data_IF_716343511950
#
_entry.id   IF_716343511950
#
_cell.length_a   1.000
_cell.length_b   1.000
_cell.length_c   1.000
_cell.angle_alpha   90.00
_cell.angle_beta   90.00
_cell.angle_gamma   90.00
#
_symmetry.space_group_name_H-M   'P 1'
#
loop_
_entity.id
_entity.type
_entity.pdbx_description
1 polymer ?
#
# COMPACT_ATOMS: atom_id res chain seq x y z
N UNK A 1 17.38 -19.06 -4.65
CA UNK A 1 16.72 -19.12 -5.69
C UNK A 1 16.48 -21.00 -6.05
N UNK A 2 17.27 -21.23 -7.03
CA UNK A 2 17.20 -22.56 -7.81
C UNK A 2 16.97 -23.82 -6.79
N UNK A 3 17.38 -23.96 -5.51
CA UNK A 3 17.36 -24.88 -4.45
C UNK A 3 15.97 -24.41 -4.44
N UNK A 4 15.56 -23.36 -3.71
CA UNK A 4 13.81 -23.06 -3.31
C UNK A 4 13.00 -23.54 -4.11
N UNK A 5 13.37 -23.31 -5.24
CA UNK A 5 12.28 -23.30 -6.61
C UNK A 5 12.02 -24.92 -7.07
N UNK A 6 12.80 -25.67 -6.60
CA UNK A 6 13.17 -27.10 -6.44
C UNK A 6 12.45 -28.03 -5.41
N UNK A 7 13.10 -27.49 -4.41
CA UNK A 7 12.26 -27.96 -3.51
C UNK A 7 10.88 -27.59 -3.32
N UNK A 8 10.55 -26.17 -3.50
CA UNK A 8 8.74 -25.96 -3.66
C UNK A 8 8.53 -26.61 -4.84
N UNK A 9 8.88 -26.89 -5.94
CA UNK A 9 8.16 -27.09 -7.18
C UNK A 9 7.89 -28.79 -7.84
N UNK A 10 8.78 -29.52 -6.97
CA UNK A 10 9.24 -31.41 -6.87
C UNK A 10 8.79 -31.40 -5.44
N UNK A 11 9.45 -31.43 -4.48
CA UNK A 11 9.87 -32.59 -3.74
C UNK A 11 8.45 -32.02 -2.27
N UNK A 12 7.94 -30.68 -2.13
CA UNK A 12 6.81 -30.33 -1.62
C UNK A 12 5.24 -31.39 -2.26
N UNK A 13 5.08 -31.41 -3.26
CA UNK A 13 4.12 -32.12 -3.88
C UNK A 13 4.04 -33.85 -3.90
N UNK A 14 5.33 -34.08 -4.13
CA UNK A 14 5.85 -35.44 -4.02
C UNK A 14 5.47 -35.36 -2.17
N UNK A 15 6.07 -35.01 -1.68
CA UNK A 15 5.67 -35.12 -0.70
C UNK A 15 4.25 -35.49 0.07
N UNK A 16 3.78 -34.68 -0.06
CA UNK A 16 1.96 -34.21 0.40
C UNK A 16 1.02 -35.38 -0.59
N UNK A 17 1.55 -36.15 -1.77
CA UNK A 17 1.04 -37.07 -2.72
C UNK A 17 1.43 -37.94 -2.02
N UNK A 18 2.40 -38.37 -1.74
CA UNK A 18 2.74 -39.71 -0.94
C UNK A 18 2.41 -40.09 0.67
N UNK A 19 1.75 -38.81 1.60
CA UNK A 19 1.12 -38.73 2.12
C UNK A 19 -0.08 -39.32 1.85
N UNK A 20 -0.74 -38.69 0.85
CA UNK A 20 -2.17 -38.91 0.37
C UNK A 20 -2.58 -40.07 -0.16
N UNK A 21 -1.31 -40.93 -0.96
CA UNK A 21 -0.98 -42.59 -1.30
C UNK A 21 -1.26 -43.35 0.43
N UNK A 22 -0.74 -43.30 1.29
CA UNK A 22 -0.75 -43.90 2.22
C UNK A 22 -1.75 -43.68 3.24
N UNK A 23 -2.77 -42.90 3.24
CA UNK A 23 -3.97 -42.95 4.24
C UNK A 23 -5.74 -42.58 3.68
N UNK A 24 -6.19 -43.45 4.40
CA UNK A 24 -7.58 -43.32 3.55
C UNK A 24 -8.48 -42.33 3.79
N UNK A 25 -8.18 -41.01 3.50
CA UNK A 25 -8.52 -40.06 3.80
C UNK A 25 -10.52 -40.23 3.89
N UNK A 26 -11.01 -40.75 3.51
CA UNK A 26 -12.87 -40.91 2.87
C UNK A 26 -12.97 -41.53 4.46
N UNK A 27 -12.39 -43.12 4.34
CA UNK A 27 -12.65 -43.73 5.22
C UNK A 27 -12.58 -42.98 6.89
N UNK A 28 -11.22 -42.32 6.86
CA UNK A 28 -11.22 -41.91 8.30
C UNK A 28 -11.60 -40.19 8.70
N UNK A 29 -12.71 -39.54 7.58
CA UNK A 29 -12.99 -38.36 7.32
C UNK A 29 -14.26 -37.92 8.45
N UNK A 30 -14.04 -37.12 9.78
CA UNK A 30 -14.86 -37.11 10.90
C UNK A 30 -15.05 -35.33 10.97
N UNK A 31 -15.84 -35.07 10.24
CA UNK A 31 -16.07 -33.43 9.95
C UNK A 31 -16.50 -32.92 11.16
N UNK A 32 -17.30 -33.20 12.39
CA UNK A 32 -17.25 -33.21 14.03
C UNK A 32 -15.53 -32.39 14.82
N UNK A 33 -14.90 -33.57 13.87
CA UNK A 33 -13.26 -33.77 14.70
C UNK A 33 -12.48 -32.62 14.44
N UNK A 34 -12.63 -32.51 12.72
CA UNK A 34 -12.09 -31.64 11.88
C UNK A 34 -12.76 -30.31 12.22
N UNK A 35 -13.94 -30.04 12.82
CA UNK A 35 -14.26 -28.55 12.71
C UNK A 35 -13.95 -28.31 14.49
N UNK A 36 -14.24 -29.35 15.21
CA UNK A 36 -13.31 -28.90 17.08
C UNK A 36 -11.84 -28.48 16.35
N UNK A 37 -11.04 -29.39 16.08
CA UNK A 37 -9.46 -29.24 16.05
C UNK A 37 -9.45 -27.63 15.29
N UNK A 38 -10.44 -27.58 13.87
CA UNK A 38 -9.94 -26.40 13.52
C UNK A 38 -10.11 -24.75 14.17
N UNK A 39 -11.61 -24.96 14.95
CA UNK A 39 -11.83 -24.08 15.63
C UNK A 39 -10.65 -23.73 17.07
N UNK A 40 -10.52 -24.93 17.89
CA UNK A 40 -9.87 -24.69 18.89
C UNK A 40 -8.57 -24.45 18.39
N UNK A 41 -7.80 -24.77 17.50
CA UNK A 41 -6.17 -24.44 17.50
C UNK A 41 -6.53 -23.35 16.71
N UNK A 42 -7.68 -22.23 15.51
CA UNK A 42 -7.43 -21.28 15.22
C UNK A 42 -7.66 -20.15 16.23
N UNK A 43 -8.56 -20.38 16.60
CA UNK A 43 -9.15 -19.56 18.14
C UNK A 43 -7.83 -19.32 19.01
N UNK A 44 -7.48 -20.03 19.48
CA UNK A 44 -6.65 -20.13 20.35
C UNK A 44 -5.34 -19.34 19.82
N UNK A 45 -5.08 -19.71 18.61
CA UNK A 45 -3.53 -19.16 17.83
C UNK A 45 -4.18 -17.52 17.25
N UNK A 46 -5.12 -17.61 16.72
CA UNK A 46 -5.59 -16.30 16.48
C UNK A 46 -5.37 -14.97 17.19
N UNK A 47 -6.28 -14.99 18.58
CA UNK A 47 -6.89 -14.58 19.50
C UNK A 47 -4.99 -14.69 20.56
N UNK A 48 -4.21 -15.41 20.25
CA UNK A 48 -3.00 -14.73 21.33
C UNK A 48 -2.07 -13.97 20.45
N UNK A 49 -2.26 -14.42 18.95
CA UNK A 49 -1.45 -13.14 18.30
C UNK A 49 -2.29 -12.07 17.98
N UNK A 50 -3.41 -11.92 17.93
CA UNK A 50 -4.19 -10.21 18.00
C UNK A 50 -3.60 -9.59 19.44
N UNK A 51 -3.74 -10.47 20.92
CA UNK A 51 -3.58 -10.24 22.08
C UNK A 51 -2.09 -9.29 22.14
N UNK A 52 -0.99 -10.36 21.64
CA UNK A 52 0.08 -10.07 21.34
C UNK A 52 0.61 -8.99 20.53
N UNK A 53 -0.07 -8.66 19.59
CA UNK A 53 0.28 -7.60 18.19
C UNK A 53 0.06 -6.18 18.78
N UNK A 54 -1.32 -6.18 19.52
CA UNK A 54 -1.55 -5.15 20.36
C UNK A 54 -0.70 -5.04 21.32
N UNK A 55 -0.63 -5.75 21.94
CA UNK A 55 0.33 -5.22 23.23
C UNK A 55 1.99 -4.46 22.94
N UNK A 56 1.85 -5.00 21.39
CA UNK A 56 3.19 -4.70 20.94
C UNK A 56 3.13 -2.74 20.27
N UNK A 57 1.75 -2.49 20.45
CA UNK A 57 1.01 -0.72 19.72
C UNK A 57 0.52 -0.90 18.34
N UNK A 58 0.66 -2.27 17.90
CA UNK A 58 -0.01 -2.19 16.43
C UNK A 58 -1.68 -2.03 16.37
N UNK A 59 -2.35 -1.15 15.61
CA UNK A 59 -3.56 -1.04 15.50
C UNK A 59 -4.56 -2.09 15.15
N UNK A 60 -5.84 -1.61 15.19
CA UNK A 60 -6.59 -2.91 15.90
C UNK A 60 -7.06 -3.61 14.72
N UNK A 61 -6.61 -3.16 13.04
CA UNK A 61 -6.89 -3.76 11.93
C UNK A 61 -5.48 -4.96 11.49
N UNK A 62 -4.08 -4.22 11.96
CA UNK A 62 -2.85 -4.69 11.72
C UNK A 62 -2.64 -6.05 12.81
N UNK A 63 -3.42 -5.69 13.86
CA UNK A 63 -3.48 -6.65 15.06
C UNK A 63 -4.18 -8.21 14.56
N UNK A 64 -5.40 -8.13 13.94
CA UNK A 64 -6.48 -9.08 13.08
C UNK A 64 -5.48 -9.70 11.82
N UNK A 65 -4.69 -8.67 11.27
CA UNK A 65 -3.79 -9.24 9.97
C UNK A 65 -2.81 -10.01 10.53
N UNK A 66 -2.13 -9.52 11.35
CA UNK A 66 -1.27 -10.34 12.00
C UNK A 66 -1.65 -11.66 12.80
N UNK A 67 -3.06 -11.70 13.57
CA UNK A 67 -3.52 -12.60 13.97
C UNK A 67 -3.87 -14.03 12.96
N UNK A 68 -4.51 -13.48 11.64
CA UNK A 68 -4.72 -14.10 10.48
C UNK A 68 -3.92 -14.84 9.93
N UNK A 69 -2.42 -13.94 9.65
CA UNK A 69 -1.39 -14.68 8.94
C UNK A 69 -0.63 -15.42 9.56
N UNK A 70 -0.91 -15.30 11.15
CA UNK A 70 0.10 -16.38 11.82
C UNK A 70 -0.72 -17.72 12.13
N UNK A 71 -1.99 -17.88 11.76
CA UNK A 71 -2.85 -18.83 11.71
C UNK A 71 -2.46 -19.42 10.45
N UNK A 72 -1.65 -19.49 9.54
CA UNK A 72 -1.63 -19.99 8.45
C UNK A 72 -0.53 -21.00 9.09
N UNK A 73 -0.29 -22.46 8.41
CA UNK A 73 0.22 -23.71 8.26
C UNK A 73 1.03 -24.09 7.57
N UNK A 74 2.27 -24.79 7.95
CA UNK A 74 2.81 -25.25 7.22
C UNK A 74 3.19 -26.64 7.10
N UNK A 75 3.78 -27.46 5.86
CA UNK A 75 4.27 -28.67 6.32
C UNK A 75 4.72 -29.14 7.25
N UNK A 76 5.49 -28.86 8.16
CA UNK A 76 6.02 -29.10 9.20
C UNK A 76 4.70 -29.45 10.34
N UNK A 77 3.94 -29.09 10.33
CA UNK A 77 2.31 -29.59 11.33
C UNK A 77 2.26 -30.73 10.96
N UNK A 78 1.76 -31.20 9.32
CA UNK A 78 1.70 -32.51 9.04
C UNK A 78 2.78 -33.46 9.49
N UNK A 79 4.00 -33.02 9.26
CA UNK A 79 5.11 -34.23 9.54
C UNK A 79 5.38 -34.48 10.46
N UNK A 80 4.95 -33.45 11.83
CA UNK A 80 4.65 -33.69 13.03
C UNK A 80 3.47 -34.79 13.78
N UNK A 81 2.40 -34.45 13.20
CA UNK A 81 1.36 -35.44 12.70
C UNK A 81 2.05 -36.21 12.49
N UNK A 82 2.67 -36.66 11.62
CA UNK A 82 2.75 -37.97 10.62
C UNK A 82 3.77 -39.32 11.51
N UNK A 83 4.79 -38.40 12.42
CA UNK A 83 6.13 -38.35 13.41
C UNK A 83 4.49 -39.35 14.46
N UNK A 84 3.92 -38.12 14.96
CA UNK A 84 3.10 -39.10 16.10
C UNK A 84 2.03 -40.28 15.43
N UNK A 85 1.71 -39.83 14.35
CA UNK A 85 0.91 -41.38 13.98
C UNK A 85 1.59 -42.49 14.03
N UNK A 86 2.70 -42.47 13.08
CA UNK A 86 3.85 -43.41 13.60
C UNK A 86 4.45 -43.60 14.79
N UNK A 87 4.33 -43.47 16.15
CA UNK A 87 4.29 -43.58 17.47
C UNK A 87 3.01 -43.63 17.72
N UNK A 88 2.13 -44.06 17.41
CA UNK A 88 0.71 -44.48 17.71
C UNK A 88 0.23 -43.11 19.23
N UNK A 89 1.04 -42.15 19.23
CA UNK A 89 0.35 -41.16 20.27
C UNK A 89 -0.80 -40.93 19.49
N UNK A 90 -1.54 -40.38 18.26
CA UNK A 90 -2.68 -40.07 17.71
C UNK A 90 -3.23 -41.52 16.74
N UNK A 91 -4.74 -41.39 16.63
CA UNK A 91 -4.98 -41.51 15.64
C UNK A 91 -4.87 -41.29 14.41
N UNK A 92 -5.39 -42.15 13.23
CA UNK A 92 -5.79 -41.76 11.84
C UNK A 92 -6.75 -41.17 11.83
N UNK A 93 -7.61 -40.70 11.96
CA UNK A 93 -9.17 -39.62 12.41
C UNK A 93 -8.30 -38.63 12.78
N UNK A 94 -7.09 -38.27 13.64
CA UNK A 94 -6.90 -37.08 14.10
C UNK A 94 -6.13 -36.29 13.36
N UNK A 95 -5.32 -37.54 12.50
CA UNK A 95 -4.00 -36.99 11.88
C UNK A 95 -4.80 -36.50 10.79
N UNK A 96 -6.14 -37.05 9.81
CA UNK A 96 -6.82 -36.79 8.69
C UNK A 96 -7.01 -34.98 9.14
N UNK A 97 -7.56 -35.05 10.36
CA UNK A 97 -8.39 -33.39 11.06
C UNK A 97 -7.30 -32.59 10.88
N UNK A 98 -6.22 -32.98 11.22
CA UNK A 98 -4.68 -31.92 11.32
C UNK A 98 -4.33 -31.85 10.24
N UNK A 99 -4.47 -32.69 9.01
CA UNK A 99 -4.01 -32.66 7.62
C UNK A 99 -5.20 -31.33 6.87
N UNK A 100 -6.16 -32.04 7.16
CA UNK A 100 -7.77 -31.32 6.69
C UNK A 100 -7.37 -29.30 7.14
N UNK A 101 -7.42 -29.27 8.32
CA UNK A 101 -6.84 -28.18 9.53
C UNK A 101 -6.03 -26.79 8.44
N UNK A 102 -4.41 -27.67 8.52
CA UNK A 102 -3.75 -27.23 7.51
C UNK A 102 -3.76 -26.56 6.73
N UNK A 103 -4.34 -27.62 5.55
CA UNK A 103 -4.90 -27.23 4.47
C UNK A 103 -5.44 -25.98 3.91
N UNK A 104 -6.57 -25.75 4.97
CA UNK A 104 -7.86 -25.06 4.83
C UNK A 104 -7.36 -23.94 5.47
N UNK A 105 -6.52 -23.50 6.85
CA UNK A 105 -5.95 -22.62 7.40
C UNK A 105 -4.97 -22.13 6.25
N UNK A 106 -4.29 -22.48 5.61
CA UNK A 106 -2.90 -22.35 4.30
C UNK A 106 -3.48 -20.84 3.36
N UNK A 107 -4.90 -21.93 2.85
CA UNK A 107 -6.09 -21.12 1.80
C UNK A 107 -6.28 -20.34 2.08
N UNK A 108 -7.19 -20.28 3.10
CA UNK A 108 -7.54 -19.05 3.58
C UNK A 108 -6.68 -18.11 4.22
N UNK A 109 -5.92 -17.99 5.16
CA UNK A 109 -5.13 -16.95 5.30
C UNK A 109 -4.63 -15.98 4.79
N UNK A 110 -4.12 -16.35 3.42
CA UNK A 110 -3.37 -15.22 2.74
C UNK A 110 -4.90 -14.45 2.13
N UNK A 111 -6.06 -14.80 2.02
CA UNK A 111 -7.40 -14.44 1.78
C UNK A 111 -7.75 -13.47 2.93
N UNK A 112 -7.53 -13.88 4.25
CA UNK A 112 -8.05 -13.16 5.29
C UNK A 112 -7.68 -12.14 5.48
N UNK A 113 -5.74 -12.17 5.49
CA UNK A 113 -5.23 -10.99 6.04
C UNK A 113 -5.82 -9.78 4.88
N UNK A 114 -5.64 -10.26 3.73
CA UNK A 114 -6.15 -9.49 2.59
C UNK A 114 -7.91 -8.42 2.44
N UNK A 115 -8.76 -9.50 2.83
CA UNK A 115 -9.79 -8.46 3.01
C UNK A 115 -9.76 -7.71 4.46
N UNK A 116 -9.11 -8.21 5.54
CA UNK A 116 -8.75 -7.11 6.78
C UNK A 116 -8.33 -5.77 6.32
N UNK A 117 -6.89 -5.95 5.44
CA UNK A 117 -6.25 -5.06 4.99
C UNK A 117 -7.22 -4.41 3.56
N UNK A 118 -7.71 -4.73 3.13
CA UNK A 118 -8.45 -4.23 1.82
C UNK A 118 -9.36 -3.01 2.06
N UNK A 119 -9.71 -3.05 3.51
CA UNK A 119 -10.82 -1.89 3.65
C UNK A 119 -10.05 -0.50 4.20
N UNK A 120 -8.66 -0.10 3.81
CA UNK A 120 -8.00 0.99 3.46
C UNK A 120 -8.13 1.27 2.52
N UNK A 121 -8.94 2.08 1.61
CA UNK A 121 -8.86 3.19 0.50
C UNK A 121 -7.92 3.74 0.48
N UNK A 122 -6.72 3.53 -0.37
CA UNK A 122 -5.64 4.15 -0.66
C UNK A 122 -5.57 5.37 -0.65
N UNK A 123 -5.14 6.25 -0.37
CA UNK A 123 -4.95 8.18 0.11
C UNK A 123 -4.68 8.07 -2.09
N UNK A 124 -5.60 8.74 -2.72
CA UNK A 124 -5.17 8.92 -4.46
C UNK A 124 -5.45 10.56 -3.65
N UNK A 125 -4.42 11.05 -4.94
CA UNK A 125 -3.96 12.60 -5.47
C UNK A 125 -5.55 13.30 -6.06
N UNK A 126 -6.22 12.79 -6.47
CA UNK A 126 -7.20 12.76 -6.95
C UNK A 126 -8.36 13.38 -6.07
N UNK A 127 -8.55 12.85 -5.13
CA UNK A 127 -9.83 13.03 -3.86
C UNK A 127 -9.08 14.02 -3.05
N UNK A 128 -7.83 14.17 -3.02
CA UNK A 128 -7.25 15.39 -2.44
C UNK A 128 -7.12 16.63 -2.77
N UNK A 129 -6.77 16.64 -4.51
CA UNK A 129 -6.75 18.08 -5.17
C UNK A 129 -8.33 19.05 -5.45
N UNK A 130 -8.60 19.35 -4.79
CA UNK A 130 -9.73 20.56 -4.96
C UNK A 130 -9.50 21.19 -6.60
N UNK A 131 -10.61 21.16 -7.55
CA UNK A 131 -10.19 21.97 -8.54
C UNK A 131 -9.75 23.55 -8.33
N UNK A 132 -10.21 24.18 -7.23
CA UNK A 132 -10.00 25.27 -6.66
C UNK A 132 -8.34 25.53 -6.51
N UNK A 133 -7.73 24.43 -6.00
CA UNK A 133 -6.39 24.33 -5.51
C UNK A 133 -5.59 24.03 -6.51
N UNK A 134 -5.74 23.96 -8.01
CA UNK A 134 -5.26 24.45 -8.84
C UNK A 134 -4.68 25.77 -9.54
N UNK A 135 -3.48 25.85 -9.52
CA UNK A 135 -2.68 27.27 -10.09
C UNK A 135 -2.05 26.99 -11.64
N UNK A 136 -2.78 27.49 -12.57
CA UNK A 136 -2.30 26.86 -14.03
C UNK A 136 -0.96 27.72 -14.38
N UNK A 137 -0.59 28.54 -13.77
CA UNK A 137 0.77 29.82 -14.19
C UNK A 137 1.03 30.07 -12.83
N UNK A 138 2.15 29.63 -12.79
CA UNK A 138 3.01 30.12 -11.56
C UNK A 138 3.78 31.62 -11.79
N UNK A 139 3.90 31.72 -13.39
CA UNK A 139 4.56 32.39 -13.67
C UNK A 139 6.46 32.20 -13.29
N UNK A 140 7.05 33.24 -13.77
CA UNK A 140 8.48 33.25 -13.54
C UNK A 140 9.39 33.41 -12.20
N UNK A 141 9.15 32.35 -10.89
CA UNK A 141 9.03 32.81 -9.69
C UNK A 141 9.98 32.11 -9.15
N UNK A 142 10.97 32.18 -7.72
CA UNK A 142 11.26 31.88 -6.86
C UNK A 142 10.49 30.70 -6.23
N UNK A 143 11.28 29.36 -5.69
CA UNK A 143 10.39 28.30 -5.30
C UNK A 143 9.67 28.76 -3.77
N UNK A 144 10.24 29.96 -2.84
CA UNK A 144 9.27 30.56 -1.78
C UNK A 144 7.84 31.00 -2.50
N UNK A 145 8.01 31.78 -3.63
CA UNK A 145 7.24 32.31 -3.55
C UNK A 145 6.21 31.07 -4.35
N UNK A 146 6.39 30.29 -4.69
CA UNK A 146 5.56 28.82 -5.63
C UNK A 146 4.87 28.49 -4.61
N UNK A 147 5.50 28.45 -2.91
CA UNK A 147 5.14 27.51 -2.19
C UNK A 147 4.00 28.36 -1.60
N UNK A 148 4.36 29.76 -1.54
CA UNK A 148 3.28 30.71 -0.97
C UNK A 148 2.05 31.06 -1.72
N UNK A 149 2.35 31.35 -3.08
CA UNK A 149 0.72 31.14 -4.03
C UNK A 149 0.25 29.79 -3.77
N UNK A 150 1.10 28.65 -3.80
CA UNK A 150 0.29 27.02 -3.50
C UNK A 150 -0.27 27.21 -2.52
N UNK A 151 -0.14 27.97 -1.10
CA UNK A 151 -0.66 27.70 0.31
C UNK A 151 -1.59 28.43 0.67
N UNK A 152 -1.99 29.57 -0.53
CA UNK A 152 -2.74 30.85 -0.12
C UNK A 152 -3.81 30.19 -1.63
N UNK A 153 -3.71 29.21 -2.43
CA UNK A 153 -4.40 28.49 -3.14
C UNK A 153 -4.96 27.69 -2.47
N UNK A 154 -4.61 26.40 -1.74
CA UNK A 154 -5.10 25.55 -0.55
C UNK A 154 -5.73 26.22 0.06
N UNK A 155 -5.41 27.31 1.05
CA UNK A 155 -6.22 28.02 1.97
C UNK A 155 -7.44 28.12 1.55
N UNK A 156 -7.54 28.89 0.28
CA UNK A 156 -8.82 29.77 -0.15
C UNK A 156 -9.75 27.96 -0.59
N UNK A 157 -9.21 26.78 -1.26
CA UNK A 157 -10.11 26.37 -1.14
C UNK A 157 -10.02 24.63 -0.36
N UNK A 158 -9.68 24.81 1.12
CA UNK A 158 -9.61 23.91 2.01
C UNK A 158 -9.44 24.32 3.39
N UNK A 159 -10.13 25.78 3.37
CA UNK A 159 -10.21 26.26 4.70
C UNK A 159 -8.82 26.38 5.59
N UNK A 160 -7.50 25.88 5.36
CA UNK A 160 -6.48 25.90 6.33
C UNK A 160 -6.13 27.38 6.44
N UNK A 161 -5.57 27.72 7.21
CA UNK A 161 -4.57 28.79 7.68
C UNK A 161 -3.28 28.90 6.63
N UNK A 162 -3.51 29.33 5.38
CA UNK A 162 -2.55 29.87 4.32
C UNK A 162 -0.69 30.20 5.01
N UNK A 163 -1.08 30.78 6.18
CA UNK A 163 0.13 31.42 7.04
C UNK A 163 1.31 30.65 7.34
N UNK A 164 0.28 29.45 8.13
CA UNK A 164 0.65 28.24 8.77
C UNK A 164 1.56 26.69 7.60
N UNK A 165 0.52 26.93 6.74
CA UNK A 165 0.65 25.83 5.45
C UNK A 165 2.01 26.61 4.88
N UNK A 166 2.21 27.54 4.51
CA UNK A 166 3.12 28.63 4.16
C UNK A 166 4.82 27.73 4.97
N UNK A 167 4.42 28.47 5.93
CA UNK A 167 5.56 28.69 7.28
C UNK A 167 6.17 26.94 7.40
N UNK A 168 5.10 26.00 7.97
CA UNK A 168 5.63 24.80 7.59
C UNK A 168 6.17 24.08 6.54
N UNK A 169 5.53 24.54 5.28
CA UNK A 169 5.81 24.20 3.95
C UNK A 169 7.62 24.62 3.86
N UNK A 170 8.06 25.52 4.15
CA UNK A 170 8.96 26.55 3.35
C UNK A 170 9.99 25.84 4.52
N UNK A 171 9.93 25.80 5.80
CA UNK A 171 10.92 25.08 7.24
C UNK A 171 11.31 23.58 6.57
N UNK A 172 10.35 23.03 5.71
CA UNK A 172 10.51 21.54 5.71
C UNK A 172 11.30 21.39 4.45
N UNK A 173 11.43 22.67 3.10
CA UNK A 173 11.91 22.27 2.13
C UNK A 173 13.33 23.22 2.37
N UNK A 174 13.80 24.31 3.41
CA UNK A 174 15.16 24.45 3.58
C UNK A 174 15.72 23.55 4.10
N UNK A 175 15.21 22.70 5.16
CA UNK A 175 15.74 21.38 5.89
C UNK A 175 16.47 20.64 4.52
N UNK A 176 15.48 20.20 3.67
CA UNK A 176 15.66 19.28 2.92
C UNK A 176 14.64 19.54 1.05
N UNK A 177 15.53 19.87 -0.09
CA UNK A 177 14.45 20.18 -1.42
C UNK A 177 14.12 18.82 -1.23
N UNK A 178 13.08 19.26 -1.94
CA UNK A 178 11.52 18.19 -2.27
C UNK A 178 11.48 18.33 -4.08
N UNK A 179 12.30 18.60 -4.66
CA UNK A 179 12.49 17.97 -5.89
C UNK A 179 12.59 16.51 -6.54
N UNK A 180 11.91 15.85 -7.14
CA UNK A 180 11.58 14.69 -7.15
C UNK A 180 12.40 13.97 -8.10
N UNK A 181 12.50 14.96 -9.29
CA UNK A 181 13.55 14.63 -10.94
C UNK A 181 12.15 14.84 -11.74
N UNK A 182 12.71 14.57 -13.06
CA UNK A 182 11.34 14.52 -14.07
C UNK A 182 10.61 15.86 -14.04
N UNK A 183 10.88 16.70 -13.69
CA UNK A 183 10.39 18.19 -13.82
C UNK A 183 9.11 18.48 -12.37
N UNK A 184 8.85 17.10 -11.46
CA UNK A 184 8.29 16.86 -10.78
C UNK A 184 8.62 17.67 -9.02
N UNK A 185 7.79 18.65 -8.12
CA UNK A 185 8.22 18.25 -6.92
C UNK A 185 7.13 18.42 -6.45
N UNK A 186 7.57 17.90 -4.73
CA UNK A 186 6.50 17.85 -3.63
C UNK A 186 6.70 18.39 -2.46
N UNK A 187 6.75 20.32 -2.07
CA UNK A 187 7.20 20.75 -1.14
C UNK A 187 5.66 20.21 -0.45
N UNK A 188 5.82 19.95 1.14
CA UNK A 188 4.97 19.31 1.86
C UNK A 188 5.43 19.85 3.53
N UNK A 189 3.83 19.88 3.64
CA UNK A 189 3.64 20.20 5.47
C UNK A 189 3.29 19.28 6.17
N UNK A 190 3.48 18.98 7.89
CA UNK A 190 2.77 18.18 8.45
C UNK A 190 1.66 18.89 9.32
N UNK A 191 0.94 19.23 9.97
CA UNK A 191 0.02 20.58 10.79
C UNK A 191 -0.86 20.06 11.82
N UNK A 192 -0.78 20.34 12.85
CA UNK A 192 -1.64 19.32 13.68
C UNK A 192 -3.14 20.29 13.56
N UNK A 193 -4.12 18.96 13.71
CA UNK A 193 -5.54 19.37 13.73
C UNK A 193 -5.99 19.34 11.96
N UNK A 194 -4.96 18.87 10.96
CA UNK A 194 -5.31 18.47 10.06
C UNK A 194 -5.86 16.79 10.24
N UNK A 195 -7.24 16.67 9.66
CA UNK A 195 -7.73 15.57 9.72
C UNK A 195 -7.78 15.01 8.31
N UNK A 196 -7.56 15.06 7.03
CA UNK A 196 -8.10 14.69 5.83
C UNK A 196 -7.00 15.32 4.98
N UNK A 197 -5.91 14.59 4.16
CA UNK A 197 -5.14 15.33 3.16
C UNK A 197 -5.70 16.58 2.63
N UNK A 198 -4.61 17.29 2.10
CA UNK A 198 -4.94 18.56 1.03
C UNK A 198 -3.69 18.70 -0.03
N UNK A 199 -4.07 18.72 -1.34
CA UNK A 199 -3.22 19.16 -2.16
C UNK A 199 -3.53 20.04 -3.13
N UNK A 200 -2.45 21.09 -3.20
CA UNK A 200 -2.33 21.98 -4.32
C UNK A 200 -1.59 21.66 -5.69
N UNK A 201 -1.92 21.90 -6.51
CA UNK A 201 -1.27 21.68 -7.63
C UNK A 201 -0.63 23.26 -8.70
N UNK A 202 0.67 23.31 -8.86
CA UNK A 202 0.60 24.62 -9.53
C UNK A 202 1.83 24.05 -10.82
N UNK A 203 1.67 24.60 -11.77
CA UNK A 203 2.48 24.70 -13.19
C UNK A 203 3.45 25.73 -13.81
N UNK A 204 4.61 25.80 -14.11
CA UNK A 204 5.20 26.25 -14.46
C UNK A 204 5.90 26.30 -15.77
N UNK A 205 5.49 26.83 -16.74
CA UNK A 205 6.47 26.11 -17.94
C UNK A 205 7.75 26.40 -18.34
N UNK A 206 8.06 27.28 -17.52
CA UNK A 206 9.88 27.36 -17.77
C UNK A 206 10.62 26.29 -16.85
N UNK A 207 9.65 26.19 -15.48
CA UNK A 207 10.38 25.48 -14.53
C UNK A 207 10.41 26.35 -13.48
N UNK A 208 10.32 25.62 -11.98
CA UNK A 208 11.36 26.41 -10.81
C UNK A 208 12.44 25.30 -10.10
N UNK A 209 13.68 25.81 -9.62
CA UNK A 209 14.40 25.02 -9.48
C UNK A 209 14.47 24.79 -8.05
N UNK A 210 13.91 23.13 -7.48
CA UNK A 210 13.57 22.46 -6.39
C UNK A 210 15.16 21.55 -6.01
N UNK A 211 16.16 21.55 -6.36
CA UNK A 211 17.29 21.14 -6.35
C UNK A 211 17.23 19.91 -6.50
N UNK A 212 16.51 19.64 -7.51
CA UNK A 212 15.81 17.81 -8.14
C UNK A 212 17.31 16.99 -8.47
N UNK A 213 17.21 16.00 -8.03
CA UNK A 213 18.47 14.91 -8.44
C UNK A 213 18.86 15.11 -9.72
N UNK A 214 17.88 14.84 -10.71
CA UNK A 214 18.19 14.73 -12.02
C UNK A 214 19.06 16.72 -13.09
N UNK A 215 19.35 17.33 -11.84
CA UNK A 215 19.08 18.78 -12.04
C UNK A 215 17.91 19.86 -13.04
N UNK A 216 17.10 18.92 -13.57
CA UNK A 216 15.78 19.82 -13.71
C UNK A 216 15.12 20.26 -13.43
N UNK A 217 14.62 21.90 -13.77
CA UNK A 217 13.87 22.45 -13.21
C UNK A 217 12.09 22.29 -13.16
N UNK A 218 11.56 22.00 -12.00
CA UNK A 218 10.28 21.19 -11.56
C UNK A 218 8.76 22.34 -12.29
N UNK A 219 8.07 21.50 -13.72
CA UNK A 219 6.77 22.01 -13.81
C UNK A 219 5.49 22.21 -13.08
N UNK A 220 5.72 20.94 -12.46
CA UNK A 220 4.59 20.35 -11.61
C UNK A 220 4.92 20.49 -10.20
N UNK A 221 4.08 21.60 -9.20
CA UNK A 221 4.44 21.51 -8.25
C UNK A 221 3.24 21.11 -7.17
N UNK A 222 3.30 20.28 -6.19
CA UNK A 222 2.41 19.33 -5.21
C UNK A 222 2.33 19.93 -4.26
N UNK A 223 1.88 20.95 -3.68
CA UNK A 223 2.24 21.51 -1.99
C UNK A 223 1.18 20.21 -1.29
N UNK A 224 1.70 19.67 -0.64
CA UNK A 224 1.16 18.38 0.14
C UNK A 224 0.71 18.72 1.49
N UNK A 225 -0.01 19.07 2.18
CA UNK A 225 -0.79 19.17 3.44
C UNK A 225 -1.15 17.87 4.13
N UNK A 226 -0.43 17.59 5.41
CA UNK A 226 -0.85 16.38 6.11
C UNK A 226 -1.21 16.77 7.80
N UNK A 227 -2.15 15.93 8.37
CA UNK A 227 -1.66 15.75 10.05
C UNK A 227 -0.43 15.08 10.21
N UNK A 228 -0.09 16.18 11.34
CA UNK A 228 1.14 15.32 12.07
C UNK A 228 1.40 13.83 12.62
N UNK A 229 0.25 13.28 12.83
CA UNK A 229 0.32 11.81 13.10
C UNK A 229 -0.37 10.86 11.90
N UNK A 230 -0.66 11.49 10.22
CA UNK A 230 -0.85 11.01 9.84
C UNK A 230 0.55 10.82 8.48
N UNK A 231 1.37 9.64 8.88
CA UNK A 231 2.20 9.44 8.01
C UNK A 231 2.09 8.53 6.85
N UNK A 232 0.85 7.63 7.12
CA UNK A 232 0.80 6.70 6.17
C UNK A 232 0.13 7.58 5.40
N UNK A 233 -0.92 8.44 5.38
CA UNK A 233 -1.72 9.12 4.43
C UNK A 233 -1.01 9.81 3.44
N UNK A 234 -0.13 10.48 4.43
CA UNK A 234 1.39 11.44 3.95
C UNK A 234 2.10 10.67 2.59
N UNK A 235 2.93 9.11 2.82
CA UNK A 235 3.58 8.45 2.17
C UNK A 235 2.37 8.27 1.21
N UNK A 236 1.48 7.89 1.18
CA UNK A 236 0.66 7.34 0.33
C UNK A 236 0.23 8.18 -1.06
N UNK A 237 0.23 9.86 -0.53
CA UNK A 237 0.09 10.45 -1.81
C UNK A 237 1.29 10.70 -1.94
N UNK A 238 2.37 10.92 -1.69
CA UNK A 238 3.67 11.24 -2.27
C UNK A 238 4.11 10.01 -3.04
N UNK A 239 3.43 8.71 -2.91
CA UNK A 239 3.66 7.54 -3.49
C UNK A 239 2.74 7.11 -5.03
N UNK A 240 1.55 7.82 -4.65
CA UNK A 240 0.86 8.22 -6.00
C UNK A 240 1.03 9.51 -6.86
N UNK A 241 1.49 10.35 -6.45
CA UNK A 241 2.15 11.64 -7.42
C UNK A 241 3.30 10.83 -7.88
N UNK A 242 4.21 10.22 -7.57
CA UNK A 242 5.54 10.02 -7.76
C UNK A 242 5.20 8.93 -8.95
N UNK A 243 4.13 7.73 -8.80
CA UNK A 243 3.18 6.62 -9.90
C UNK A 243 2.82 6.92 -10.90
N UNK A 244 1.76 8.33 -10.47
CA UNK A 244 1.67 8.89 -11.99
C UNK A 244 2.31 9.72 -12.77
N UNK A 245 2.97 10.43 -12.04
CA UNK A 245 3.72 11.53 -13.18
C UNK A 245 4.98 11.01 -13.02
N UNK A 246 5.11 9.55 -13.13
CA UNK A 246 6.65 9.03 -13.82
C UNK A 246 6.25 9.31 -15.35
N UNK A 247 4.98 8.95 -15.56
CA UNK A 247 4.85 8.92 -17.62
C UNK A 247 5.01 10.12 -17.87
N UNK A 248 5.52 10.64 -19.11
CA UNK A 248 5.93 11.62 -19.41
C UNK A 248 4.72 12.46 -20.21
N UNK A 249 3.53 11.57 -20.67
CA UNK A 249 2.68 11.64 -21.17
C UNK A 249 1.63 12.58 -20.58
N UNK A 250 1.51 11.82 -19.40
CA UNK A 250 0.64 12.99 -18.45
C UNK A 250 1.03 14.02 -17.58
N UNK A 251 2.41 14.11 -17.81
CA UNK A 251 3.71 15.41 -16.89
C UNK A 251 2.96 16.03 -18.49
N UNK A 252 3.00 16.28 -19.40
CA UNK A 252 2.82 17.05 -20.75
C UNK A 252 1.39 17.73 -20.65
N UNK A 253 0.40 16.50 -20.55
CA UNK A 253 -0.97 17.17 -20.50
C UNK A 253 -1.34 17.38 -19.33
N UNK A 254 -0.77 17.63 -18.31
CA UNK A 254 -0.76 18.28 -16.72
C UNK A 254 -0.18 19.80 -17.14
N UNK A 255 0.89 20.01 -17.69
CA UNK A 255 1.31 20.78 -18.09
C UNK A 255 0.44 21.98 -18.99
N UNK A 256 -0.56 21.31 -19.62
CA UNK A 256 -1.20 21.79 -20.73
C UNK A 256 -2.29 21.88 -20.24
N UNK A 257 -3.14 21.48 -19.02
CA UNK A 257 -4.25 21.85 -18.74
C UNK A 257 -4.64 22.99 -18.43
N UNK A 258 -5.53 23.77 -18.46
CA UNK A 258 -5.91 24.97 -18.48
C UNK A 258 -7.00 25.12 -17.62
N UNK A 259 -7.45 24.39 -16.71
CA UNK A 259 -7.97 24.25 -15.18
C UNK A 259 -7.90 23.51 -14.66
N UNK A 260 -8.35 23.46 -13.60
CA UNK A 260 -8.39 22.34 -12.44
C UNK A 260 -9.51 21.29 -12.65
N UNK A 261 -10.73 21.72 -13.19
CA UNK A 261 -11.37 20.58 -13.60
C UNK A 261 -11.30 19.73 -14.97
N UNK A 262 -10.18 20.03 -15.50
CA UNK A 262 -9.90 19.16 -16.86
C UNK A 262 -8.57 18.33 -16.85
N UNK A 263 -8.05 18.86 -15.72
CA UNK A 263 -6.43 18.36 -14.71
C UNK A 263 -7.44 17.21 -14.21
N UNK A 264 -8.37 17.34 -13.06
CA UNK A 264 -8.60 16.14 -12.61
C UNK A 264 -9.65 15.08 -13.14
N UNK A 265 -10.09 15.77 -14.10
CA UNK A 265 -10.77 14.74 -15.27
C UNK A 265 -9.19 13.74 -16.22
N UNK A 266 -8.50 14.66 -16.31
CA UNK A 266 -6.84 13.61 -17.13
C UNK A 266 -6.22 12.80 -15.69
N UNK A 267 -6.64 12.85 -14.49
CA UNK A 267 -6.14 12.53 -13.69
C UNK A 267 -6.89 11.16 -13.38
N UNK A 268 -8.20 11.31 -13.59
CA UNK A 268 -9.26 10.25 -13.08
C UNK A 268 -9.14 8.99 -14.43
N UNK A 269 -8.69 9.76 -15.53
CA UNK A 269 -8.41 8.79 -16.33
C UNK A 269 -6.78 8.49 -17.05
N UNK A 270 -6.38 8.42 -16.15
CA UNK A 270 -4.95 8.67 -15.80
C UNK A 270 -4.29 6.81 -16.10
N UNK A 271 -5.27 5.73 -15.47
CA UNK A 271 -4.88 4.46 -15.13
C UNK A 271 -5.31 3.92 -16.97
N UNK A 272 -5.79 4.47 -17.76
CA UNK A 272 -6.27 3.75 -18.90
C UNK A 272 -4.76 4.50 -20.31
N UNK A 273 -4.10 5.46 -19.76
CA UNK A 273 -3.50 6.28 -20.52
C UNK A 273 -1.66 5.88 -20.12
N UNK A 274 -1.84 4.81 -19.42
CA UNK A 274 -0.50 3.71 -18.36
C UNK A 274 -0.35 2.87 -19.34
N UNK A 275 -1.79 2.37 -19.71
CA UNK A 275 -1.66 1.21 -20.09
C UNK A 275 -1.04 0.90 -21.63
N UNK A 276 -1.52 1.88 -22.44
CA UNK A 276 -1.56 2.44 -23.91
C UNK A 276 -0.07 2.54 -24.17
N UNK A 277 0.96 3.04 -23.18
CA UNK A 277 2.00 3.31 -22.83
C UNK A 277 3.15 1.98 -23.00
N UNK A 278 2.76 1.40 -22.00
CA UNK A 278 3.35 0.00 -21.86
C UNK A 278 3.64 -1.23 -23.09
N UNK A 279 2.90 -1.09 -24.14
CA UNK A 279 2.38 -2.02 -25.37
C UNK A 279 3.85 -0.84 -25.93
N UNK A 280 3.85 0.01 -26.56
CA UNK A 280 4.76 0.81 -27.42
C UNK A 280 6.64 0.53 -27.52
N UNK A 281 6.92 0.09 -25.93
CA UNK A 281 8.08 -0.07 -25.72
C UNK A 281 8.81 -1.08 -25.85
N UNK A 282 8.17 -2.35 -25.91
CA UNK A 282 8.60 -3.79 -26.17
C UNK A 282 8.43 -4.45 -27.88
N UNK A 283 8.83 -3.41 -28.83
CA UNK A 283 9.09 -3.28 -30.12
C UNK A 283 10.41 -2.98 -30.57
N UNK A 284 11.52 -2.56 -29.69
CA UNK A 284 12.60 -2.01 -30.65
C UNK A 284 13.59 -3.52 -30.06
#
# INVERSE_FOLDING_TARGET
AVVDDFVSSFFAPLFFAGIGLKLDFVAHFDLGLVLFVLITASAGKILGSVLGARAGGLGTRESWAVGFGMNARGAMEIILGLSALEARVIDERLFVALVVMAVLTSLASGSLVKNVLRRHTPCRLVDHLPARAFVPDLGDTTRRAAIERLAAALGAASGLNAKEVFAAAWAREELMPTGLGERVATPHARLPGVTRPAVALGVSSRGIDFDAPDGKPAQLIFLVVTGSGDERGHLEILADIARLFRSATLRQAAVAAPSGTELLALLRSGPALLEDGAEGDNRK
#
